data_IF_958995223227
#
_entry.id   IF_958995223227
#
_cell.length_a   1.000
_cell.length_b   1.000
_cell.length_c   1.000
_cell.angle_alpha   90.00
_cell.angle_beta   90.00
_cell.angle_gamma   90.00
#
_symmetry.space_group_name_H-M   'P 1'
#
loop_
_entity.id
_entity.type
_entity.pdbx_description
1 polymer ?
#
# COMPACT_ATOMS: atom_id res chain seq x y z
N UNK A 1 -11.85 -4.49 -4.33
CA UNK A 1 -11.22 -4.92 -2.92
C UNK A 1 -10.29 -5.62 -3.02
N UNK A 2 -10.11 -6.60 -4.24
CA UNK A 2 -9.23 -7.46 -4.49
C UNK A 2 -8.06 -6.74 -5.02
N UNK A 3 -7.91 -5.78 -5.69
CA UNK A 3 -7.31 -4.61 -5.98
C UNK A 3 -5.96 -4.43 -4.81
N UNK A 4 -7.05 -4.17 -3.72
CA UNK A 4 -6.79 -3.72 -2.36
C UNK A 4 -5.32 -4.51 -1.81
N UNK A 5 -6.14 -5.83 -1.56
CA UNK A 5 -5.26 -7.17 -1.11
C UNK A 5 -4.48 -7.47 -2.09
N UNK A 6 -3.93 -7.43 -3.27
CA UNK A 6 -3.23 -7.82 -4.31
C UNK A 6 -2.16 -6.40 -4.16
N UNK A 7 -2.33 -4.87 -3.62
CA UNK A 7 -1.71 -3.78 -3.81
C UNK A 7 -0.46 -4.36 -2.69
N UNK A 8 -1.22 -4.43 -1.16
CA UNK A 8 -0.48 -4.87 0.07
C UNK A 8 0.49 -5.92 -0.64
N UNK A 9 -0.28 -7.22 -0.79
CA UNK A 9 0.57 -8.39 -1.05
C UNK A 9 1.65 -8.16 -1.82
N UNK A 10 1.78 -7.73 -2.70
CA UNK A 10 2.88 -7.37 -3.89
C UNK A 10 4.09 -6.21 -3.00
N UNK A 11 3.49 -5.45 -2.74
CA UNK A 11 4.32 -4.17 -1.83
C UNK A 11 5.00 -5.56 -0.88
N UNK A 12 4.38 -6.15 -0.39
CA UNK A 12 5.18 -6.81 1.05
C UNK A 12 6.09 -7.69 0.43
N UNK A 13 5.48 -8.51 -0.45
CA UNK A 13 6.52 -9.34 -1.17
C UNK A 13 8.10 -8.91 -1.87
N UNK A 14 7.62 -7.54 -2.64
CA UNK A 14 8.94 -6.20 -3.29
C UNK A 14 9.73 -6.14 -1.71
N UNK A 15 9.05 -5.86 -0.86
CA UNK A 15 10.17 -5.21 0.31
C UNK A 15 10.67 -6.14 1.04
N UNK A 16 10.17 -7.54 1.54
CA UNK A 16 11.02 -8.69 2.16
C UNK A 16 11.85 -9.39 1.10
N UNK A 17 11.67 -9.17 -0.42
CA UNK A 17 12.89 -9.84 -0.83
C UNK A 17 14.06 -8.39 -1.29
N UNK A 18 13.70 -7.38 -1.38
CA UNK A 18 14.09 -5.78 -1.32
C UNK A 18 15.59 -6.27 -0.45
N UNK A 19 15.13 -6.62 1.22
CA UNK A 19 15.19 -6.32 2.28
C UNK A 19 16.34 -7.66 2.80
N UNK A 20 16.51 -8.69 1.19
CA UNK A 20 17.61 -9.38 1.42
C UNK A 20 18.25 -9.34 0.33
N UNK A 21 18.21 -9.25 -0.54
CA UNK A 21 18.87 -8.58 -1.96
C UNK A 21 19.97 -6.82 -1.49
N UNK A 22 19.16 -6.01 -0.87
CA UNK A 22 20.04 -4.66 -0.34
C UNK A 22 21.23 -5.14 0.55
N UNK A 23 21.15 -5.99 1.43
CA UNK A 23 22.10 -6.20 3.21
C UNK A 23 21.92 -7.44 3.07
N UNK A 24 22.89 -8.44 2.26
CA UNK A 24 23.07 -9.76 2.74
C UNK A 24 24.00 -10.63 3.90
N UNK A 25 23.23 -11.41 4.05
CA UNK A 25 23.51 -12.28 5.83
C UNK A 25 23.06 -11.30 6.67
N UNK A 26 22.22 -10.28 6.72
CA UNK A 26 21.60 -9.92 7.63
C UNK A 26 20.26 -10.61 8.24
N UNK A 27 20.01 -10.67 9.28
CA UNK A 27 18.55 -11.68 9.94
C UNK A 27 17.82 -10.22 10.03
N UNK A 28 16.47 -10.49 9.44
CA UNK A 28 15.56 -9.70 9.51
C UNK A 28 14.53 -10.19 10.05
N UNK A 29 13.54 -9.39 11.10
CA UNK A 29 12.36 -9.73 11.49
C UNK A 29 11.30 -9.13 10.88
N UNK A 30 10.04 -9.01 10.83
CA UNK A 30 8.93 -8.42 10.46
C UNK A 30 8.15 -8.06 11.69
N UNK A 31 8.15 -6.91 11.87
CA UNK A 31 7.07 -6.72 13.12
C UNK A 31 6.02 -5.62 12.81
N UNK A 32 4.76 -6.21 13.09
CA UNK A 32 3.39 -6.09 12.87
C UNK A 32 3.20 -5.07 13.98
N UNK A 33 2.74 -3.74 13.34
CA UNK A 33 2.45 -2.50 14.19
C UNK A 33 1.02 -2.17 14.04
N UNK A 34 0.17 -2.12 15.05
CA UNK A 34 -1.08 -1.82 14.72
C UNK A 34 -1.47 -0.49 15.85
N UNK A 35 -1.87 0.00 15.11
CA UNK A 35 -2.30 1.54 15.57
C UNK A 35 -4.36 1.77 15.45
N UNK A 36 -4.20 2.30 16.75
CA UNK A 36 -6.11 2.95 17.11
C UNK A 36 -6.12 3.58 17.86
N UNK A 37 -7.11 4.38 17.39
CA UNK A 37 -7.57 5.39 17.88
C UNK A 37 -8.66 5.57 18.77
N UNK A 38 -7.86 6.26 20.20
CA UNK A 38 -9.20 6.23 21.31
C UNK A 38 -10.00 6.48 21.49
N UNK A 39 -10.64 7.42 20.42
CA UNK A 39 -11.73 7.97 20.41
C UNK A 39 -12.31 7.77 19.23
N UNK A 40 -13.64 7.97 18.70
CA UNK A 40 -14.53 7.95 17.70
C UNK A 40 -14.31 9.33 16.93
N UNK A 41 -14.15 9.45 15.69
CA UNK A 41 -13.68 10.30 14.86
C UNK A 41 -12.63 11.45 15.04
N UNK A 42 -11.93 10.74 15.59
CA UNK A 42 -10.41 11.70 16.19
C UNK A 42 -9.66 11.22 14.56
N UNK A 43 -10.13 10.92 14.07
CA UNK A 43 -8.89 10.55 12.63
C UNK A 43 -8.84 12.24 11.76
N UNK A 44 -7.52 12.46 11.44
CA UNK A 44 -6.90 13.72 10.94
C UNK A 44 -6.58 13.36 9.82
N UNK A 45 -6.05 13.94 8.45
CA UNK A 45 -4.91 13.69 8.00
C UNK A 45 -3.55 13.91 8.30
N UNK A 46 -3.10 13.05 8.01
CA UNK A 46 -1.29 12.89 8.51
C UNK A 46 -0.95 12.30 9.50
N UNK A 47 -1.68 12.05 10.63
CA UNK A 47 -1.67 11.37 11.50
C UNK A 47 -0.51 9.95 11.41
N UNK A 48 -0.92 9.05 10.64
CA UNK A 48 -0.25 7.67 9.85
C UNK A 48 1.19 7.95 9.51
N UNK A 49 0.86 9.60 8.65
CA UNK A 49 2.09 9.97 8.08
C UNK A 49 3.22 10.62 9.01
N UNK A 50 2.44 11.22 10.38
CA UNK A 50 3.69 11.31 11.33
C UNK A 50 4.38 10.06 12.09
N UNK A 51 3.55 8.90 12.26
CA UNK A 51 4.05 7.83 12.73
C UNK A 51 5.04 7.11 11.89
N UNK A 52 4.98 7.66 11.04
CA UNK A 52 6.25 7.26 9.23
C UNK A 52 7.15 7.94 9.82
N UNK A 53 7.17 9.10 9.91
CA UNK A 53 8.19 10.09 10.32
C UNK A 53 9.04 9.82 11.71
N UNK A 54 8.57 9.15 12.74
CA UNK A 54 9.20 9.13 14.15
C UNK A 54 9.80 7.64 13.78
N UNK A 55 9.02 6.85 12.71
CA UNK A 55 9.83 5.52 12.79
C UNK A 55 11.08 5.69 12.07
N UNK A 56 10.64 5.90 10.90
CA UNK A 56 11.90 6.81 9.55
C UNK A 56 12.84 7.46 10.76
N UNK A 57 12.91 8.40 11.14
CA UNK A 57 13.47 9.14 12.16
C UNK A 57 14.28 7.94 13.11
N UNK A 58 13.90 7.27 13.65
CA UNK A 58 14.63 5.83 14.53
C UNK A 58 15.18 5.14 13.50
N UNK A 59 14.77 4.96 12.37
CA UNK A 59 16.15 4.11 11.41
C UNK A 59 17.03 5.02 11.24
N UNK A 60 17.25 6.13 10.60
CA UNK A 60 18.14 7.38 10.47
C UNK A 60 19.33 7.03 12.32
N UNK A 61 18.80 6.93 12.96
CA UNK A 61 19.85 7.52 13.60
C UNK A 61 20.13 6.09 14.88
N UNK A 62 19.06 5.49 15.04
CA UNK A 62 19.06 4.25 16.07
C UNK A 62 19.49 2.69 15.23
N UNK A 63 19.34 2.93 13.60
CA UNK A 63 19.72 2.20 13.10
C UNK A 63 20.69 2.51 11.80
N UNK A 64 21.42 2.96 11.87
CA UNK A 64 22.86 3.72 11.47
C UNK A 64 22.16 3.73 10.08
N UNK A 65 21.28 4.41 9.89
CA UNK A 65 20.76 5.23 8.54
C UNK A 65 20.14 4.15 7.50
N UNK A 66 19.83 3.12 8.15
CA UNK A 66 19.14 1.71 7.45
C UNK A 66 17.64 2.16 6.64
N UNK A 67 17.32 1.60 5.41
CA UNK A 67 16.52 1.72 4.85
C UNK A 67 14.97 1.36 5.65
N UNK A 68 14.55 2.32 6.11
CA UNK A 68 13.08 2.11 6.76
C UNK A 68 12.39 1.68 5.35
N UNK A 69 11.77 0.27 5.79
CA UNK A 69 10.88 -0.42 4.68
C UNK A 69 9.62 -0.93 5.64
N UNK A 70 8.36 -0.59 5.25
CA UNK A 70 7.14 -0.37 5.57
C UNK A 70 5.67 -0.36 4.60
N UNK A 71 5.26 -1.59 4.66
CA UNK A 71 4.18 -1.33 4.48
C UNK A 71 2.86 -1.46 5.34
N UNK A 72 1.52 -0.57 5.04
CA UNK A 72 0.29 -0.66 6.10
C UNK A 72 -0.68 -0.60 5.47
N UNK A 73 -1.92 -0.89 5.88
CA UNK A 73 -3.32 -0.76 5.42
C UNK A 73 -4.40 -0.56 6.33
N UNK A 74 -4.87 0.31 6.14
CA UNK A 74 -6.11 1.01 6.91
C UNK A 74 -7.37 -0.02 6.83
N UNK A 75 -7.91 -0.39 8.12
CA UNK A 75 -9.34 -1.00 8.70
C UNK A 75 -10.05 0.11 9.15
N UNK A 76 -11.51 -0.50 8.77
CA UNK A 76 -12.15 0.07 10.01
C UNK A 76 -13.03 -0.97 11.01
N UNK A 77 -12.89 -0.92 11.98
CA UNK A 77 -13.20 -1.48 13.19
C UNK A 77 -14.59 -2.01 13.20
N UNK A 78 -15.15 -2.42 13.56
CA UNK A 78 -17.09 -2.71 14.01
C UNK A 78 -17.47 -1.73 13.91
N UNK A 79 -17.29 -0.74 15.09
CA UNK A 79 -17.39 0.77 14.88
C UNK A 79 -16.93 1.49 14.16
N UNK A 80 -16.92 1.28 12.69
CA UNK A 80 -16.37 2.50 11.89
C UNK A 80 -15.13 3.48 12.34
N UNK A 81 -14.63 3.22 13.20
CA UNK A 81 -13.14 3.96 13.80
C UNK A 81 -11.97 3.23 12.80
N UNK A 82 -10.98 3.93 11.98
CA UNK A 82 -9.80 3.58 11.21
C UNK A 82 -9.42 3.31 12.29
N UNK A 83 -8.38 2.04 11.76
CA UNK A 83 -7.44 1.02 12.46
C UNK A 83 -6.01 0.91 11.51
N UNK A 84 -5.14 0.91 11.95
CA UNK A 84 -3.84 0.59 10.89
C UNK A 84 -3.50 -0.76 11.54
N UNK A 85 -3.31 -1.63 10.16
CA UNK A 85 -2.08 -2.62 10.18
C UNK A 85 -0.65 -2.29 9.58
N UNK A 86 0.17 -2.01 10.58
CA UNK A 86 1.37 -1.88 9.38
C UNK A 86 2.64 -3.21 9.45
N UNK A 87 3.54 -3.23 8.66
CA UNK A 87 4.19 -4.33 9.12
C UNK A 87 5.57 -3.77 8.50
N UNK A 88 6.43 -3.86 9.06
CA UNK A 88 7.81 -3.17 9.59
C UNK A 88 8.93 -4.21 9.15
N UNK A 89 10.04 -3.89 8.59
CA UNK A 89 11.32 -4.70 8.40
C UNK A 89 12.39 -3.91 9.38
N UNK A 90 12.91 -4.91 10.36
CA UNK A 90 14.06 -4.63 11.39
C UNK A 90 15.22 -5.39 11.64
N UNK A 91 16.41 -5.25 11.43
CA UNK A 91 17.20 -6.65 11.75
C UNK A 91 16.84 -7.23 13.07
N UNK A 92 17.42 -8.28 13.16
CA UNK A 92 17.24 -8.69 14.48
C UNK A 92 17.99 -8.30 15.39
N UNK A 93 19.25 -7.35 15.46
CA UNK A 93 20.11 -6.74 16.60
C UNK A 93 19.23 -5.68 16.52
N UNK A 94 18.34 -4.90 16.01
CA UNK A 94 18.10 -3.42 16.17
C UNK A 94 17.07 -3.22 17.04
N UNK A 95 17.04 -2.74 18.32
CA UNK A 95 15.77 -2.78 18.95
C UNK A 95 14.56 -1.94 18.76
N UNK A 96 13.38 -2.21 18.65
CA UNK A 96 12.43 -1.37 18.22
C UNK A 96 11.81 -0.90 19.44
N UNK A 97 11.56 0.20 19.55
CA UNK A 97 10.89 0.94 20.60
C UNK A 97 9.40 0.46 20.45
N UNK A 98 8.78 0.57 22.25
CA UNK A 98 7.00 0.73 22.14
C UNK A 98 6.78 2.30 20.95
N UNK A 99 5.75 2.41 20.31
CA UNK A 99 5.29 3.49 19.41
C UNK A 99 4.96 4.55 20.67
N UNK A 100 4.27 3.97 21.46
CA UNK A 100 3.31 4.72 22.15
C UNK A 100 4.77 5.72 23.14
N UNK A 101 5.41 4.68 24.19
CA UNK A 101 6.54 5.29 24.54
C UNK A 101 7.89 6.39 23.69
N UNK A 102 7.81 5.99 22.77
CA UNK A 102 8.59 6.82 21.75
C UNK A 102 7.44 8.36 21.24
N UNK A 103 6.29 8.22 21.77
CA UNK A 103 5.95 9.51 21.03
C UNK A 103 5.03 9.40 19.75
N UNK A 104 5.00 8.40 19.27
CA UNK A 104 4.81 8.36 17.64
C UNK A 104 3.66 8.05 17.55
N UNK A 105 2.85 7.78 18.57
CA UNK A 105 1.46 7.65 18.78
C UNK A 105 0.41 8.02 19.55
N UNK A 106 0.52 9.58 19.28
CA UNK A 106 -0.27 9.97 20.80
C UNK A 106 -1.99 10.23 20.15
N UNK A 107 -2.52 9.32 19.62
CA UNK A 107 -3.73 9.56 18.69
C UNK A 107 -4.34 8.14 19.87
N UNK A 108 -3.74 7.17 20.42
CA UNK A 108 -4.75 5.89 21.15
C UNK A 108 -3.35 5.32 21.29
N UNK A 109 -3.36 3.44 21.13
CA UNK A 109 -2.95 2.90 21.32
C UNK A 109 -2.06 2.41 20.13
N UNK A 110 -0.85 1.79 20.72
CA UNK A 110 -0.02 1.34 19.68
C UNK A 110 0.49 -0.42 19.58
N UNK A 111 0.06 -0.77 19.41
CA UNK A 111 0.81 -2.43 19.43
C UNK A 111 1.69 -3.34 18.80
N UNK A 112 3.13 -3.73 19.30
CA UNK A 112 4.22 -4.27 18.32
C UNK A 112 3.74 -6.13 18.82
N UNK A 113 3.65 -6.53 17.60
CA UNK A 113 3.67 -8.19 17.56
C UNK A 113 4.63 -8.73 16.41
N UNK A 114 6.11 -9.01 17.09
CA UNK A 114 6.92 -10.13 16.18
C UNK A 114 6.42 -11.26 15.37
N UNK A 115 7.07 -11.65 14.24
CA UNK A 115 6.67 -12.62 13.29
C UNK A 115 7.29 -13.72 14.29
N UNK A 116 8.54 -13.40 15.01
CA UNK A 116 8.88 -14.64 15.24
C UNK A 116 8.05 -15.47 16.46
N UNK A 117 6.83 -14.89 16.73
CA UNK A 117 6.31 -15.11 17.91
C UNK A 117 4.74 -15.87 17.59
N UNK A 118 4.50 -14.95 16.48
CA UNK A 118 3.03 -15.33 16.17
C UNK A 118 2.32 -15.27 14.73
N UNK A 119 3.94 -15.49 14.19
CA UNK A 119 3.19 -15.00 12.24
C UNK A 119 4.20 -15.72 11.29
N UNK A 120 3.93 -16.94 10.90
CA UNK A 120 4.33 -17.83 10.54
C UNK A 120 4.17 -17.14 8.65
N UNK A 121 3.84 -16.09 8.35
CA UNK A 121 3.25 -15.92 7.19
C UNK A 121 2.99 -14.30 6.81
N UNK A 122 4.17 -13.63 7.09
CA UNK A 122 3.97 -11.80 7.64
C UNK A 122 3.09 -11.57 6.02
N UNK A 123 3.31 -11.84 5.18
CA UNK A 123 2.73 -11.06 3.79
C UNK A 123 1.32 -11.34 3.92
N UNK A 124 0.83 -12.81 3.66
CA UNK A 124 -0.22 -13.23 3.84
C UNK A 124 -1.01 -12.68 5.03
N UNK A 125 -0.64 -12.68 6.61
CA UNK A 125 -1.06 -12.21 7.24
C UNK A 125 -1.54 -10.81 6.76
N UNK A 126 -0.49 -9.52 6.48
CA UNK A 126 -0.85 -8.35 5.56
C UNK A 126 -1.67 -8.41 4.58
N UNK A 127 -1.60 -9.60 3.82
CA UNK A 127 -3.30 -9.66 2.91
C UNK A 127 -4.71 -9.75 3.60
N UNK A 128 -4.62 -10.52 4.85
CA UNK A 128 -5.55 -10.97 5.28
C UNK A 128 -6.55 -9.72 5.95
N UNK A 129 -5.94 -8.59 6.43
CA UNK A 129 -6.19 -6.99 7.00
C UNK A 129 -6.97 -6.24 5.63
N UNK A 130 -6.28 -6.94 4.45
CA UNK A 130 -6.45 -5.69 3.32
C UNK A 130 -8.06 -6.37 2.65
N UNK A 131 -8.13 -7.62 3.24
CA UNK A 131 -9.28 -8.51 2.86
C UNK A 131 -10.71 -8.40 3.14
N UNK A 132 -10.18 -8.00 4.61
CA UNK A 132 -11.45 -7.05 5.46
C UNK A 132 -11.97 -6.15 5.42
N UNK A 133 -11.64 -5.46 4.66
CA UNK A 133 -12.13 -4.23 3.87
C UNK A 133 -13.69 -4.18 3.34
N UNK A 134 -14.82 -3.57 2.99
CA UNK A 134 -16.19 -3.94 2.47
C UNK A 134 -16.02 -2.60 1.80
N UNK A 135 -17.17 -3.08 0.95
CA UNK A 135 -17.78 -2.07 -0.23
C UNK A 135 -18.59 -0.84 1.06
N UNK A 136 -19.44 -1.43 2.12
CA UNK A 136 -19.68 -0.55 2.94
C UNK A 136 -19.10 0.14 3.98
N UNK A 137 -18.00 -0.53 4.28
CA UNK A 137 -16.64 0.10 5.32
C UNK A 137 -16.16 1.25 4.47
N UNK A 138 -16.32 1.25 3.29
CA UNK A 138 -16.17 2.08 1.84
C UNK A 138 -16.69 3.67 2.00
N UNK A 139 -17.49 3.40 2.41
CA UNK A 139 -18.79 5.02 2.17
C UNK A 139 -18.60 5.52 3.66
N UNK A 140 -17.55 4.78 4.48
CA UNK A 140 -17.39 5.16 6.28
C UNK A 140 -15.51 5.85 6.43
N UNK A 141 -15.19 5.65 5.50
CA UNK A 141 -13.73 6.09 5.16
C UNK A 141 -13.67 7.65 5.42
N UNK A 142 -13.34 7.74 6.11
CA UNK A 142 -12.54 9.71 5.96
C UNK A 142 -12.17 9.92 4.81
N UNK A 143 -12.78 11.48 4.62
CA UNK A 143 -12.61 11.91 3.05
C UNK A 143 -10.86 12.24 2.94
N UNK A 144 -10.08 11.70 1.74
CA UNK A 144 -8.66 11.92 2.19
C UNK A 144 -7.92 10.74 2.50
N UNK A 145 -8.36 9.80 3.24
CA UNK A 145 -7.82 8.89 4.01
C UNK A 145 -7.30 7.48 2.76
N UNK A 146 -5.73 7.25 3.11
CA UNK A 146 -5.82 6.65 2.31
C UNK A 146 -5.46 5.06 2.79
N UNK A 147 -6.22 4.21 2.06
CA UNK A 147 -6.26 2.99 2.99
C UNK A 147 -4.93 1.62 2.84
N UNK A 148 -3.98 2.51 2.08
CA UNK A 148 -2.78 1.59 2.31
C UNK A 148 -1.46 2.62 2.22
N UNK A 149 -0.17 1.88 2.32
CA UNK A 149 1.05 2.75 1.80
C UNK A 149 2.10 2.03 2.03
N UNK A 150 3.09 2.72 1.35
CA UNK A 150 4.56 1.55 1.39
C UNK A 150 5.70 2.24 1.52
N UNK A 151 6.28 2.44 2.49
CA UNK A 151 7.66 2.79 2.35
C UNK A 151 9.05 1.45 2.03
N UNK A 152 10.25 2.83 1.67
CA UNK A 152 11.13 2.03 1.67
C UNK A 152 11.98 1.24 0.67
N UNK A 153 10.71 1.39 -0.71
CA UNK A 153 10.53 0.33 -2.09
C UNK A 153 12.07 1.20 -2.45
N UNK A 154 12.90 0.17 -3.11
CA UNK A 154 14.05 0.58 -3.96
C UNK A 154 13.27 1.34 -5.59
N UNK A 155 13.68 2.27 -6.34
CA UNK A 155 12.98 2.39 -7.40
C UNK A 155 12.31 1.82 -8.38
N UNK A 156 13.52 0.84 -8.43
CA UNK A 156 12.91 -0.71 -9.11
C UNK A 156 11.80 -1.25 -8.43
N UNK A 157 11.56 -1.72 -6.48
CA UNK A 157 10.31 -1.97 -6.12
C UNK A 157 9.60 -1.03 -6.39
N UNK A 158 9.53 0.51 -6.78
CA UNK A 158 8.34 0.95 -6.69
C UNK A 158 7.69 1.23 -8.37
N UNK A 159 8.84 0.78 -9.03
CA UNK A 159 8.10 0.68 -10.34
C UNK A 159 7.38 -0.79 -10.64
N UNK A 160 7.80 -2.10 -9.71
CA UNK A 160 6.88 -3.34 -10.16
C UNK A 160 5.88 -3.08 -8.98
N UNK A 161 5.53 -2.32 -8.43
CA UNK A 161 5.06 -1.71 -7.80
C UNK A 161 3.29 -1.27 -8.37
N UNK A 162 3.80 -0.24 -9.13
CA UNK A 162 3.07 0.50 -9.68
C UNK A 162 2.76 -0.58 -11.05
N UNK A 163 3.24 -1.32 -11.58
CA UNK A 163 2.96 -1.88 -12.48
C UNK A 163 2.03 -3.08 -12.48
N UNK A 164 2.08 -3.87 -10.80
CA UNK A 164 0.81 -4.91 -10.26
C UNK A 164 0.08 -4.01 -10.30
N UNK A 165 -0.25 -2.47 -9.95
CA UNK A 165 -1.53 -2.13 -9.95
C UNK A 165 -1.91 -1.44 -10.81
N UNK A 166 -1.37 -1.36 -11.89
CA UNK A 166 -2.16 -0.97 -13.18
C UNK A 166 -3.16 -1.99 -13.61
N UNK A 167 -4.00 -1.20 -14.24
CA UNK A 167 -5.01 -2.28 -15.40
C UNK A 167 -4.63 -3.07 -15.51
N UNK A 168 -5.19 -4.44 -16.66
CA UNK A 168 -4.60 -5.51 -17.12
C UNK A 168 -3.85 -4.78 -18.52
N UNK A 169 -4.66 -4.16 -19.08
CA UNK A 169 -4.82 -3.63 -21.08
C UNK A 169 -3.60 -3.08 -20.62
N UNK A 170 -3.50 -2.27 -19.46
CA UNK A 170 -2.41 -0.86 -19.55
C UNK A 170 -1.02 -1.67 -19.27
N UNK A 171 -1.11 -2.72 -18.69
CA UNK A 171 0.56 -3.80 -18.35
C UNK A 171 0.27 -4.70 -19.95
N UNK A 172 -0.91 -4.81 -20.17
CA UNK A 172 -0.83 -5.86 -21.47
C UNK A 172 -0.45 -5.04 -23.04
N UNK A 173 -0.27 -3.78 -23.09
CA UNK A 173 -0.06 -2.83 -23.96
C UNK A 173 1.55 -2.50 -23.77
N UNK A 174 2.19 -1.71 -22.62
CA UNK A 174 3.00 -1.52 -21.72
C UNK A 174 4.17 -2.40 -21.90
N UNK A 175 4.12 -3.97 -21.57
CA UNK A 175 4.63 -4.73 -20.94
C UNK A 175 5.67 -4.72 -19.39
N UNK A 176 6.07 -5.69 -19.20
CA UNK A 176 6.85 -5.94 -18.11
C UNK A 176 8.16 -5.28 -17.16
N UNK A 177 8.48 -4.28 -18.42
CA UNK A 177 9.42 -3.36 -17.64
C UNK A 177 8.97 -2.02 -17.78
N UNK A 178 7.25 -1.54 -18.24
CA UNK A 178 7.20 -0.44 -18.14
C UNK A 178 7.48 0.37 -16.70
N UNK A 179 7.17 1.38 -16.61
CA UNK A 179 7.42 2.67 -15.21
C UNK A 179 5.58 3.09 -15.58
N UNK A 180 4.90 2.53 -15.69
CA UNK A 180 3.37 2.34 -15.76
C UNK A 180 2.69 4.02 -14.49
N UNK A 181 2.45 4.99 -15.09
CA UNK A 181 2.06 6.41 -14.08
C UNK A 181 0.73 6.57 -14.38
N UNK A 182 -0.33 6.41 -13.61
CA UNK A 182 -1.25 6.99 -13.66
C UNK A 182 -1.26 8.50 -13.68
N UNK A 183 -1.87 8.77 -15.29
CA UNK A 183 -2.32 10.51 -15.72
C UNK A 183 -3.46 10.79 -15.89
N UNK A 184 -3.88 12.10 -16.17
CA UNK A 184 -5.43 12.49 -16.60
C UNK A 184 -5.28 11.78 -18.24
N UNK A 185 -6.90 11.39 -17.98
CA UNK A 185 -7.06 10.36 -19.42
C UNK A 185 -6.21 9.23 -19.61
N UNK A 186 -5.25 8.87 -19.00
CA UNK A 186 -4.72 7.50 -19.13
C UNK A 186 -3.56 7.11 -18.40
N UNK A 187 -2.43 6.38 -19.11
CA UNK A 187 -1.44 5.56 -18.54
C UNK A 187 -0.26 6.35 -19.58
N UNK A 188 1.22 6.47 -18.50
CA UNK A 188 2.13 6.84 -19.26
C UNK A 188 3.01 5.83 -18.49
N UNK A 189 4.19 5.57 -19.59
CA UNK A 189 5.30 4.90 -19.32
C UNK A 189 6.39 6.02 -19.10
N UNK A 190 6.76 5.90 -18.09
CA UNK A 190 7.88 6.82 -17.59
C UNK A 190 8.89 6.92 -18.27
N UNK A 191 9.57 5.84 -18.46
CA UNK A 191 10.85 5.20 -18.83
C UNK A 191 10.54 5.25 -20.65
N UNK A 192 9.74 5.65 -21.57
CA UNK A 192 9.96 6.30 -23.39
C UNK A 192 9.00 6.91 -23.38
N UNK A 193 8.08 7.79 -22.00
CA UNK A 193 7.26 8.79 -22.58
C UNK A 193 5.87 7.86 -23.38
N UNK A 194 5.77 7.35 -23.74
CA UNK A 194 4.72 6.86 -24.56
C UNK A 194 3.48 6.76 -23.45
N UNK A 195 2.41 7.60 -24.03
CA UNK A 195 0.78 7.43 -23.31
C UNK A 195 -0.10 6.54 -23.87
N UNK A 196 -0.95 5.55 -23.23
CA UNK A 196 -2.15 4.83 -23.62
C UNK A 196 -3.10 5.86 -23.21
N UNK A 197 -4.27 6.16 -23.83
CA UNK A 197 -5.54 6.26 -23.51
C UNK A 197 -6.03 5.53 -22.51
N UNK A 198 -6.80 6.12 -21.61
CA UNK A 198 -7.84 5.14 -21.01
C UNK A 198 -9.07 4.25 -22.03
N UNK A 199 -9.04 3.26 -21.94
CA UNK A 199 -10.26 2.80 -22.14
C UNK A 199 -11.97 3.20 -22.18
N UNK A 200 -11.43 3.54 -20.65
CA UNK A 200 -13.06 4.24 -20.43
C UNK A 200 -13.08 6.09 -20.99
N UNK A 201 -14.15 5.97 -21.33
CA UNK A 201 -14.78 7.49 -21.76
C UNK A 201 -15.61 7.91 -20.89
N UNK A 202 -15.90 9.05 -20.63
CA UNK A 202 -17.16 9.69 -19.84
C UNK A 202 -17.46 10.71 -20.90
N UNK A 203 -18.68 10.79 -20.71
CA UNK A 203 -20.09 11.42 -21.42
C UNK A 203 -20.51 12.26 -20.47
N UNK A 204 -20.61 12.94 -20.30
CA UNK A 204 -21.93 14.42 -19.42
C UNK A 204 -23.17 14.47 -20.45
N UNK A 205 -24.13 14.36 -20.38
CA UNK A 205 -24.90 15.02 -21.20
C UNK A 205 -25.57 16.49 -20.60
N UNK A 206 -26.14 16.97 -21.62
CA UNK A 206 -26.49 18.53 -21.59
C UNK A 206 -27.27 18.58 -20.51
N UNK A 207 -28.18 17.36 -20.40
CA UNK A 207 -28.95 17.50 -18.79
C UNK A 207 -27.68 17.00 -17.22
N UNK A 208 -26.78 16.99 -17.52
CA UNK A 208 -25.91 16.62 -16.50
C UNK A 208 -25.62 15.30 -15.86
N UNK A 209 -26.42 14.20 -16.77
CA UNK A 209 -26.10 12.82 -16.20
C UNK A 209 -24.35 12.44 -16.89
N UNK A 210 -23.84 11.46 -16.19
CA UNK A 210 -22.89 11.20 -16.27
C UNK A 210 -22.42 9.69 -16.52
N UNK A 211 -22.36 9.27 -17.93
CA UNK A 211 -21.84 7.72 -18.45
C UNK A 211 -20.52 7.41 -18.37
N UNK A 212 -20.18 6.22 -17.84
CA UNK A 212 -18.62 5.78 -17.74
C UNK A 212 -18.82 4.83 -19.11
N UNK A 213 -17.96 4.69 -20.45
CA UNK A 213 -17.98 3.40 -21.26
C UNK A 213 -16.55 2.96 -21.82
N UNK A 214 -17.15 1.95 -22.38
CA UNK A 214 -15.66 1.88 -22.96
C UNK A 214 -15.91 0.57 -24.34
N UNK A 215 -15.75 0.61 -25.57
CA UNK A 215 -15.88 -0.01 -26.39
C UNK A 215 -14.93 -1.33 -25.96
N UNK A 216 -15.70 -2.48 -26.69
CA UNK A 216 -15.20 -3.64 -26.62
C UNK A 216 -15.75 -3.91 -28.19
N UNK A 217 -14.23 -4.36 -28.90
CA UNK A 217 -14.49 -4.60 -30.31
C UNK A 217 -15.37 -6.00 -30.14
N UNK A 218 -15.92 -6.16 -31.08
CA UNK A 218 -16.72 -7.67 -31.45
C UNK A 218 -15.65 -8.09 -31.62
N UNK A 219 -16.15 -9.61 -30.71
CA UNK A 219 -14.91 -10.57 -30.78
C UNK A 219 -15.14 -11.23 -32.22
N UNK A 220 -14.50 -10.51 -32.80
CA UNK A 220 -14.11 -11.51 -34.04
C UNK A 220 -14.14 -13.04 -33.90
N UNK A 221 -14.87 -13.69 -34.71
CA UNK A 221 -14.72 -15.02 -34.54
C UNK A 221 -13.27 -15.59 -35.31
N UNK A 222 -12.83 -16.11 -34.42
CA UNK A 222 -11.36 -16.80 -35.10
C UNK A 222 -11.83 -17.44 -35.97
N UNK A 223 -11.87 -17.42 -37.30
CA UNK A 223 -12.54 -18.52 -38.30
C UNK A 223 -11.00 -19.37 -38.53
N UNK A 224 -11.23 -20.15 -37.94
CA UNK A 224 -11.04 -21.72 -37.78
C UNK A 224 -9.01 -21.92 -37.36
#
# INVERSE_FOLDING_TARGET
MRKLQKAVRNSAHILDSAAHVDEQGVRWRRLFVTLTYAEDGAWKPGHVGDFRRGVRDWFKRSCQGTRMRMVWVMELTKRGRPHYHCMIWVRARDYFPNPHKAGWWPHGFAHVLSSKVHINRPVAYMAKYASKFTAEQAKHVPKGARLYGVCGATEEGKRVIRWWRAPIFARDAMGGAADIRKVAGGYLNRVTGEFLASEWKVTITPSGRVFAWRYIPPLTETIQ
#
